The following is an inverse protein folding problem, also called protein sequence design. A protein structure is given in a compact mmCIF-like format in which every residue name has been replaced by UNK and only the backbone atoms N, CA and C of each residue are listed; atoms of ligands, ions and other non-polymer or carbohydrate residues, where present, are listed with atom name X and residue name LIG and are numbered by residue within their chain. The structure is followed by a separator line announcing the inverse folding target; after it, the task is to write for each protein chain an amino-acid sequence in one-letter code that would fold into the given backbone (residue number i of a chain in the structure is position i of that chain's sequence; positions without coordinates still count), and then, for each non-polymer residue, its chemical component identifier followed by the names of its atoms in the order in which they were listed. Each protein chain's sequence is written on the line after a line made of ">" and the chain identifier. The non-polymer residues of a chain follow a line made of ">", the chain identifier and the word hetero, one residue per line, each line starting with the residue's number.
data_IF_039050965081
#
_entry.id   IF_039050965081
#
_cell.length_a   1.000
_cell.length_b   1.000
_cell.length_c   1.000
_cell.angle_alpha   90.00
_cell.angle_beta   90.00
_cell.angle_gamma   90.00
#
_symmetry.space_group_name_H-M   'P 1'
#
loop_
_entity.id
_entity.type
_entity.pdbx_description
1 polymer ?
#
# COMPACT_ATOMS: atom_id res chain seq x y z
N UNK A 1 -10.29 18.44 -0.94
CA UNK A 1 -9.70 17.44 -1.49
C UNK A 1 -9.27 15.95 -1.42
N UNK A 2 -9.47 14.90 -2.07
CA UNK A 2 -8.58 13.70 -1.22
C UNK A 2 -7.42 13.59 -2.55
N UNK A 3 -6.53 12.76 -1.89
CA UNK A 3 -5.48 12.37 -2.78
C UNK A 3 -5.84 11.77 -4.35
N UNK A 4 -5.23 11.87 -5.43
CA UNK A 4 -5.44 11.50 -6.58
C UNK A 4 -4.82 9.96 -6.36
N UNK A 5 -4.06 9.46 -5.49
CA UNK A 5 -3.91 8.17 -5.23
C UNK A 5 -4.73 7.17 -5.42
N UNK A 6 -6.36 7.75 -4.90
CA UNK A 6 -7.25 6.86 -4.39
C UNK A 6 -8.35 6.92 -5.52
N UNK A 7 -8.20 7.72 -6.62
CA UNK A 7 -8.98 7.91 -7.87
C UNK A 7 -8.23 7.53 -9.41
N UNK A 8 -7.06 7.42 -9.30
CA UNK A 8 -6.10 6.99 -10.83
C UNK A 8 -4.82 6.71 -9.98
N UNK A 9 -4.15 6.06 -9.43
CA UNK A 9 -3.19 5.76 -8.61
C UNK A 9 -1.97 5.58 -9.78
N UNK A 10 -2.02 5.10 -11.15
CA UNK A 10 -1.16 4.84 -12.12
C UNK A 10 -1.74 5.41 -13.76
N UNK A 11 -1.61 6.84 -14.11
CA UNK A 11 -2.48 7.76 -14.96
C UNK A 11 -1.73 7.21 -16.40
N UNK A 12 -2.22 6.78 -16.66
CA UNK A 12 -1.69 5.90 -17.88
C UNK A 12 -2.34 6.87 -19.37
N UNK A 13 -3.72 6.38 -18.60
CA UNK A 13 -4.81 6.89 -19.67
C UNK A 13 -5.11 8.98 -20.09
N UNK A 14 -4.55 9.29 -18.48
CA UNK A 14 -4.24 10.49 -19.11
C UNK A 14 -2.91 11.13 -19.38
N UNK A 15 -1.94 10.86 -19.44
CA UNK A 15 -0.70 10.64 -20.60
C UNK A 15 -1.16 10.52 -21.62
N UNK A 16 -1.52 9.61 -22.02
CA UNK A 16 -1.84 8.83 -23.28
C UNK A 16 -2.87 10.10 -23.96
N UNK A 17 -3.92 10.66 -23.54
CA UNK A 17 -4.69 11.69 -23.88
C UNK A 17 -4.30 12.91 -23.88
N UNK A 18 -3.41 13.26 -23.19
CA UNK A 18 -2.27 14.37 -23.38
C UNK A 18 -1.45 14.08 -24.86
N UNK A 19 -1.68 12.86 -25.36
CA UNK A 19 -0.76 13.14 -26.84
C UNK A 19 0.33 12.68 -26.56
N UNK A 20 0.98 11.91 -25.65
CA UNK A 20 2.51 11.31 -25.05
C UNK A 20 2.22 10.14 -26.63
N UNK A 21 3.54 9.90 -27.19
CA UNK A 21 4.35 9.39 -27.90
C UNK A 21 4.54 8.12 -27.48
N UNK A 22 4.96 7.75 -26.30
CA UNK A 22 5.74 6.54 -25.58
C UNK A 22 5.19 7.15 -24.21
N UNK A 23 5.01 5.97 -23.51
CA UNK A 23 4.36 5.56 -22.15
C UNK A 23 4.92 4.73 -21.17
N UNK A 24 5.75 5.19 -20.47
CA UNK A 24 6.68 4.41 -19.46
C UNK A 24 5.76 4.63 -18.36
N UNK A 25 5.67 3.40 -17.60
CA UNK A 25 4.58 3.23 -16.22
C UNK A 25 5.18 3.06 -15.37
N UNK A 26 5.51 3.72 -14.04
CA UNK A 26 5.83 3.05 -13.04
C UNK A 26 4.97 3.09 -11.61
N UNK A 27 5.22 1.39 -11.58
CA UNK A 27 3.81 1.39 -10.73
C UNK A 27 4.18 0.16 -9.40
N UNK A 28 3.92 1.21 -8.44
CA UNK A 28 4.73 0.33 -7.04
C UNK A 28 3.76 -0.32 -6.09
N UNK A 29 2.83 -1.01 -7.05
CA UNK A 29 1.89 -1.62 -6.33
C UNK A 29 2.38 -2.89 -5.29
N UNK A 30 3.90 -3.41 -5.40
CA UNK A 30 4.20 -4.08 -4.28
C UNK A 30 4.32 -3.76 -3.10
N UNK A 31 3.05 -2.98 -2.35
CA UNK A 31 2.24 -3.53 -0.89
C UNK A 31 1.50 -4.27 -1.05
N UNK A 32 2.26 -5.29 0.03
CA UNK A 32 1.35 -6.32 0.08
C UNK A 32 0.47 -6.47 1.82
N UNK A 33 -0.70 -5.99 1.72
CA UNK A 33 -1.14 -6.05 3.06
C UNK A 33 -1.34 -7.09 3.31
N UNK A 34 -1.36 -8.06 3.03
CA UNK A 34 -1.12 -9.28 3.52
C UNK A 34 -0.18 -9.88 4.85
N UNK A 35 1.08 -9.40 4.42
CA UNK A 35 2.13 -9.82 5.10
C UNK A 35 2.34 -8.70 6.01
N UNK A 36 2.42 -7.28 6.10
CA UNK A 36 1.99 -6.47 7.45
C UNK A 36 1.04 -7.09 8.54
N UNK A 37 0.09 -7.93 7.99
CA UNK A 37 -1.26 -8.58 8.76
C UNK A 37 -0.73 -9.55 9.98
N UNK A 38 0.03 -10.44 9.05
CA UNK A 38 0.29 -12.13 9.52
C UNK A 38 1.80 -12.03 9.86
N UNK A 39 2.46 -11.19 9.94
CA UNK A 39 4.06 -11.19 10.39
C UNK A 39 3.93 -11.02 11.86
N UNK A 40 2.98 -10.64 13.01
CA UNK A 40 3.05 -10.90 14.21
C UNK A 40 2.80 -12.45 15.02
N UNK A 41 4.44 -12.31 15.17
CA UNK A 41 4.54 -13.97 15.57
C UNK A 41 3.75 -14.52 16.70
N UNK A 42 2.72 -15.80 16.60
CA UNK A 42 2.50 -16.62 17.19
C UNK A 42 3.27 -16.98 18.45
N UNK A 43 3.84 -16.50 19.12
CA UNK A 43 4.46 -16.59 20.50
C UNK A 43 4.02 -15.57 21.85
N UNK A 44 2.92 -15.45 22.20
CA UNK A 44 2.92 -15.64 23.27
C UNK A 44 1.77 -16.38 24.20
N UNK A 45 1.75 -17.15 24.31
CA UNK A 45 0.60 -18.04 25.18
C UNK A 45 0.84 -17.22 26.72
N UNK A 46 -0.20 -17.19 26.98
CA UNK A 46 -0.67 -16.92 28.69
C UNK A 46 -1.20 -15.27 29.24
N UNK A 47 -2.19 -14.71 29.61
CA UNK A 47 -2.48 -14.51 31.01
C UNK A 47 -3.34 -12.90 30.35
N UNK A 48 -4.42 -12.24 30.53
CA UNK A 48 -5.29 -12.97 31.19
C UNK A 48 -6.49 -11.90 31.51
N UNK A 49 -7.67 -12.38 31.70
CA UNK A 49 -9.29 -11.93 32.08
C UNK A 49 -10.02 -11.33 30.53
N UNK A 50 -11.04 -12.13 30.88
CA UNK A 50 -12.59 -12.04 30.08
C UNK A 50 -13.14 -10.89 30.64
N UNK A 51 -13.11 -9.48 30.11
CA UNK A 51 -13.99 -8.41 30.31
C UNK A 51 -15.19 -9.09 29.14
N UNK A 52 -16.34 -8.33 28.97
CA UNK A 52 -17.52 -8.71 28.79
C UNK A 52 -17.86 -7.87 27.42
N UNK A 53 -17.62 -7.97 26.79
CA UNK A 53 -17.53 -8.01 25.15
C UNK A 53 -18.94 -8.03 24.29
N UNK A 54 -19.86 -7.76 25.65
CA UNK A 54 -20.90 -7.92 24.50
C UNK A 54 -22.24 -7.09 24.33
N UNK A 55 -21.75 -5.54 24.75
CA UNK A 55 -23.02 -4.57 24.75
C UNK A 55 -22.62 -3.48 24.21
N UNK A 56 -21.71 -3.48 22.99
CA UNK A 56 -21.97 -2.26 22.08
C UNK A 56 -22.08 -2.15 20.59
N UNK A 57 -23.06 -1.74 20.39
CA UNK A 57 -23.22 -1.58 18.63
C UNK A 57 -22.10 -0.88 17.98
N UNK A 58 -21.79 -1.62 16.60
CA UNK A 58 -21.00 -0.90 15.68
C UNK A 58 -20.35 0.52 15.57
N UNK A 59 -21.44 1.04 15.53
CA UNK A 59 -21.83 2.28 15.11
C UNK A 59 -21.19 3.15 15.95
N UNK A 60 -21.63 2.79 17.53
CA UNK A 60 -21.36 3.46 18.47
C UNK A 60 -19.20 3.49 19.16
N UNK A 61 -19.37 2.02 18.57
CA UNK A 61 -17.63 2.00 18.71
C UNK A 61 -16.85 3.21 17.64
N UNK A 62 -17.52 2.95 16.77
CA UNK A 62 -16.70 4.30 15.55
C UNK A 62 -16.74 5.39 16.40
N UNK A 63 -18.01 5.86 16.71
CA UNK A 63 -18.29 7.61 16.93
C UNK A 63 -17.52 7.60 18.76
N UNK A 64 -17.27 6.68 19.37
CA UNK A 64 -16.34 6.90 20.39
C UNK A 64 -14.80 7.05 19.73
N UNK A 65 -14.27 6.79 18.84
CA UNK A 65 -12.88 6.73 17.98
C UNK A 65 -12.81 7.93 17.59
N UNK A 66 -13.86 8.25 16.76
CA UNK A 66 -13.68 9.66 16.31
C UNK A 66 -14.00 10.40 16.81
N UNK A 67 -14.15 10.48 17.84
CA UNK A 67 -14.23 11.55 18.63
C UNK A 67 -13.43 11.71 20.28
N UNK A 68 -12.83 11.12 19.57
CA UNK A 68 -11.04 11.03 21.28
C UNK A 68 -10.36 10.69 20.71
N UNK A 69 -9.17 11.71 19.45
CA UNK A 69 -7.95 11.45 18.70
C UNK A 69 -6.67 12.04 19.74
N UNK A 70 -7.33 13.05 20.76
CA UNK A 70 -5.97 13.54 21.15
C UNK A 70 -5.79 13.25 22.85
N UNK A 71 -6.23 12.41 23.69
CA UNK A 71 -5.69 12.43 24.71
C UNK A 71 -4.66 10.75 25.14
N UNK A 72 -4.11 10.82 23.98
CA UNK A 72 -2.81 9.79 24.40
C UNK A 72 -1.28 10.71 24.65
N UNK A 73 -1.58 11.64 25.52
CA UNK A 73 -0.12 11.88 26.09
C UNK A 73 0.91 11.04 26.44
N UNK A 74 1.96 10.62 25.82
CA UNK A 74 3.34 10.68 26.40
C UNK A 74 3.64 9.66 27.37
N UNK A 75 4.35 8.85 27.36
CA UNK A 75 5.61 7.88 27.88
C UNK A 75 5.55 6.57 27.33
N UNK A 76 6.67 6.17 27.01
CA UNK A 76 6.93 5.00 26.37
C UNK A 76 6.99 4.34 24.28
N UNK A 77 8.44 4.84 24.12
CA UNK A 77 8.18 3.88 22.86
C UNK A 77 7.94 2.35 21.91
N UNK A 78 8.04 1.65 23.37
CA UNK A 78 7.71 0.76 23.24
C UNK A 78 5.98 -0.22 23.23
N UNK A 79 5.42 1.00 23.51
CA UNK A 79 3.97 0.76 23.78
C UNK A 79 2.72 0.87 22.60
N UNK A 80 3.55 0.59 21.03
CA UNK A 80 2.61 0.99 20.06
C UNK A 80 1.70 -0.52 19.37
N UNK A 81 2.47 -1.39 20.15
CA UNK A 81 2.60 -2.82 19.89
C UNK A 81 1.19 -3.61 20.82
N UNK A 82 0.37 -2.96 21.14
CA UNK A 82 -0.73 -3.41 22.16
C UNK A 82 -2.37 -2.77 22.10
N UNK A 83 -3.19 -2.95 21.58
CA UNK A 83 -4.68 -2.83 21.66
C UNK A 83 -4.79 -1.40 20.79
N UNK A 84 -5.08 -1.61 19.84
CA UNK A 84 -5.98 -1.17 19.00
C UNK A 84 -6.95 -2.30 17.89
N UNK A 85 -8.19 -2.81 18.14
CA UNK A 85 -8.66 -4.12 17.17
C UNK A 85 -9.29 -3.25 15.79
N UNK A 86 -8.71 -3.77 14.72
CA UNK A 86 -9.69 -4.26 13.84
C UNK A 86 -10.01 -3.15 12.74
N UNK A 87 -10.03 -1.65 12.95
CA UNK A 87 -10.56 -0.91 12.01
C UNK A 87 -9.81 -0.13 11.48
N UNK A 88 -8.46 0.34 11.59
CA UNK A 88 -7.91 1.30 10.99
C UNK A 88 -6.88 0.61 10.13
N UNK A 89 -6.79 -0.82 10.50
CA UNK A 89 -6.40 -1.83 9.58
C UNK A 89 -7.46 -2.66 8.62
N UNK A 90 -8.19 -2.74 9.06
CA UNK A 90 -9.55 -3.08 7.79
C UNK A 90 -9.25 -1.75 6.73
N UNK A 91 -9.83 -0.64 6.79
CA UNK A 91 -9.75 0.54 6.04
C UNK A 91 -9.01 0.95 5.02
N UNK A 92 -7.45 0.62 5.59
CA UNK A 92 -5.72 0.61 5.19
C UNK A 92 -5.95 -0.69 4.05
N UNK A 93 -6.20 -1.73 4.77
CA UNK A 93 -6.50 -3.02 3.45
C UNK A 93 -7.32 -3.02 2.22
N UNK A 94 -8.51 -2.51 2.74
CA UNK A 94 -9.38 -2.17 1.81
C UNK A 94 -9.29 -0.96 0.55
N UNK A 95 -8.54 0.66 1.08
CA UNK A 95 -7.52 1.36 0.47
C UNK A 95 -6.97 1.05 -0.49
N UNK A 96 -5.92 -0.39 0.00
CA UNK A 96 -4.57 -1.01 -0.78
C UNK A 96 -5.02 -2.09 -1.75
N UNK A 97 -6.33 -2.66 -1.38
CA UNK A 97 -7.16 -3.29 -2.57
C UNK A 97 -7.77 -2.48 -3.86
N UNK A 98 -8.23 -1.34 -3.68
CA UNK A 98 -9.09 -0.59 -4.14
C UNK A 98 -8.03 0.44 -5.30
N UNK A 99 -7.26 0.52 -4.81
CA UNK A 99 -5.79 1.27 -5.71
C UNK A 99 -4.90 -0.15 -6.47
N UNK A 100 -4.99 -1.35 -5.71
CA UNK A 100 -4.64 -2.19 -6.55
C UNK A 100 -5.84 -2.52 -8.27
N UNK A 101 -6.61 -2.66 -7.51
CA UNK A 101 -7.88 -2.83 -8.99
C UNK A 101 -8.14 -1.71 -9.60
N UNK A 102 -7.58 -0.54 -9.40
CA UNK A 102 -7.97 0.80 -10.16
C UNK A 102 -6.71 0.60 -11.48
N UNK A 103 -5.52 0.41 -10.45
CA UNK A 103 -4.33 0.77 -11.07
C UNK A 103 -4.33 -0.47 -12.41
N UNK A 104 -4.36 -1.58 -12.15
CA UNK A 104 -4.98 -2.83 -12.58
C UNK A 104 -5.59 -2.69 -14.08
N UNK A 105 -7.00 -2.17 -13.58
CA UNK A 105 -7.50 -2.01 -14.30
C UNK A 105 -7.07 -0.71 -15.31
N UNK A 106 -6.70 -0.02 -15.11
CA UNK A 106 -6.06 1.32 -15.51
C UNK A 106 -4.96 0.84 -16.85
N UNK A 107 -3.74 -0.04 -16.42
CA UNK A 107 -2.87 -0.47 -17.10
C UNK A 107 -3.45 -1.46 -18.07
N UNK A 108 -4.17 -2.02 -17.97
CA UNK A 108 -4.63 -3.40 -19.38
C UNK A 108 -5.62 -2.24 -19.82
N UNK A 109 -6.35 -1.67 -19.94
CA UNK A 109 -7.32 -0.67 -20.57
C UNK A 109 -6.53 0.76 -21.34
N UNK A 110 -5.31 0.78 -20.78
CA UNK A 110 -4.57 2.23 -21.21
C UNK A 110 -3.09 1.59 -21.97
N UNK A 111 -2.92 0.33 -21.69
CA UNK A 111 -1.58 -0.38 -22.14
C UNK A 111 -0.47 0.47 -22.58
N UNK A 112 0.41 0.87 -21.03
CA UNK A 112 1.93 1.56 -21.43
C UNK A 112 2.46 0.69 -22.50
N UNK A 113 3.79 1.58 -23.19
CA UNK A 113 4.55 0.84 -23.89
C UNK A 113 6.00 -0.08 -22.89
N UNK A 114 5.90 0.53 -21.95
CA UNK A 114 6.80 0.15 -20.52
C UNK A 114 6.00 0.14 -19.04
N UNK A 115 5.97 -0.98 -18.67
CA UNK A 115 5.52 -1.05 -17.23
C UNK A 115 6.38 -1.62 -16.26
N UNK A 116 6.95 -0.83 -15.62
CA UNK A 116 8.12 -0.95 -14.77
C UNK A 116 7.15 -1.45 -12.69
N UNK A 117 7.35 -2.62 -12.74
CA UNK A 117 6.80 -3.25 -11.12
C UNK A 117 7.67 -3.16 -10.23
N UNK A 118 8.46 -2.43 -9.36
CA UNK A 118 9.81 -3.09 -8.61
C UNK A 118 9.00 -3.31 -7.49
N UNK A 119 9.73 -4.93 -7.41
CA UNK A 119 9.42 -5.29 -5.72
C UNK A 119 9.32 -4.71 -4.80
N UNK A 120 8.61 -4.27 -4.10
CA UNK A 120 8.47 -3.46 -2.73
C UNK A 120 8.28 -4.19 -1.57
N UNK A 121 8.19 -5.53 -1.90
CA UNK A 121 6.64 -6.54 -1.27
C UNK A 121 7.10 -6.06 0.61
N UNK A 122 8.36 -6.00 1.01
CA UNK A 122 8.87 -6.15 2.28
C UNK A 122 8.83 -4.89 3.05
N UNK A 123 8.31 -3.89 2.38
CA UNK A 123 8.16 -2.34 2.75
C UNK A 123 6.94 -2.05 3.26
N UNK A 124 6.85 -0.87 3.73
CA UNK A 124 5.68 -0.27 4.19
C UNK A 124 5.85 1.16 3.97
N UNK A 125 4.46 1.86 3.65
CA UNK A 125 4.30 3.02 3.27
C UNK A 125 5.40 4.26 4.23
N UNK A 126 5.55 3.52 5.88
CA UNK A 126 6.61 4.67 6.62
C UNK A 126 7.96 4.07 6.75
N UNK A 127 8.56 3.00 5.94
CA UNK A 127 9.85 2.86 5.98
C UNK A 127 10.98 4.08 5.37
N UNK A 128 10.74 4.93 5.75
CA UNK A 128 11.47 6.12 5.38
C UNK A 128 12.88 6.18 5.29
N UNK A 129 13.19 5.20 6.20
CA UNK A 129 15.25 4.85 6.42
C UNK A 129 15.69 4.19 5.30
N UNK A 130 14.54 3.51 4.63
CA UNK A 130 15.18 2.41 3.21
C UNK A 130 15.06 3.15 2.15
N UNK A 131 15.26 4.33 2.17
CA UNK A 131 15.49 5.01 0.72
C UNK A 131 16.16 4.53 0.19
N UNK A 132 17.66 4.61 0.27
CA UNK A 132 18.84 3.90 -0.62
C UNK A 132 18.32 2.85 -0.93
N UNK A 133 17.80 1.68 -0.09
CA UNK A 133 17.54 0.47 -0.91
C UNK A 133 16.18 0.29 -1.87
N UNK A 134 15.13 1.05 -1.54
CA UNK A 134 14.31 1.43 -2.55
C UNK A 134 14.63 1.76 -3.79
N UNK A 135 15.40 3.21 -3.89
CA UNK A 135 16.24 3.57 -5.31
C UNK A 135 17.03 2.44 -6.00
N UNK A 136 17.96 1.79 -5.59
CA UNK A 136 18.21 0.57 -5.66
C UNK A 136 17.39 -0.19 -6.49
N UNK A 137 16.21 -1.01 -5.83
CA UNK A 137 15.28 -1.85 -6.51
C UNK A 137 14.92 -0.93 -7.67
N UNK A 138 14.43 0.13 -8.06
CA UNK A 138 13.70 0.91 -8.87
C UNK A 138 14.44 1.09 -9.91
N UNK A 139 15.94 1.09 -9.82
CA UNK A 139 16.55 1.20 -10.94
C UNK A 139 17.29 -0.05 -11.28
N UNK A 140 17.13 -1.15 -10.64
CA UNK A 140 17.73 -2.47 -11.09
C UNK A 140 15.98 -2.91 -12.26
N UNK A 141 15.12 -2.79 -11.29
CA UNK A 141 13.95 -3.36 -12.32
C UNK A 141 13.29 -2.18 -13.25
N UNK A 142 13.93 -0.97 -13.35
CA UNK A 142 13.91 -0.43 -14.54
C UNK A 142 14.51 -0.55 -15.15
N UNK A 143 16.21 -0.63 -15.20
CA UNK A 143 17.31 -1.35 -16.38
C UNK A 143 16.74 -3.01 -16.99
N UNK A 144 16.35 -3.42 -16.12
CA UNK A 144 15.91 -5.28 -16.83
C UNK A 144 14.57 -4.52 -17.50
N UNK A 145 13.20 -3.60 -17.55
CA UNK A 145 12.10 -3.61 -18.13
C UNK A 145 13.01 -2.85 -19.76
N UNK A 146 13.44 -2.26 -19.80
CA UNK A 146 14.38 -1.15 -20.86
C UNK A 146 14.99 -2.62 -21.79
N UNK A 147 15.78 -3.15 -21.01
CA UNK A 147 16.79 -4.30 -21.49
C UNK A 147 15.91 -5.12 -21.97
N UNK A 148 15.10 -5.65 -21.62
CA UNK A 148 13.78 -6.25 -22.12
C UNK A 148 12.85 -5.94 -23.67
N UNK A 149 12.60 -4.71 -23.49
CA UNK A 149 12.15 -3.68 -24.42
C UNK A 149 12.64 -3.66 -25.69
N UNK A 150 13.97 -3.30 -25.33
CA UNK A 150 15.21 -2.93 -26.38
C UNK A 150 15.36 -4.65 -27.21
N UNK A 151 15.45 -5.78 -26.70
CA UNK A 151 15.23 -6.99 -27.14
C UNK A 151 14.42 -7.46 -28.20
N UNK A 152 13.32 -6.92 -27.91
CA UNK A 152 11.57 -7.26 -28.01
C UNK A 152 11.46 -6.41 -29.62
N UNK A 153 12.14 -5.28 -29.61
CA UNK A 153 12.19 -4.42 -30.80
C UNK A 153 13.01 -4.34 -31.81
N UNK A 154 14.53 -4.72 -31.17
CA UNK A 154 15.10 -5.41 -32.31
C UNK A 154 15.09 -7.02 -32.87
N UNK A 155 14.38 -7.35 -32.83
CA UNK A 155 13.55 -8.58 -33.48
C UNK A 155 12.43 -8.78 -34.33
N UNK A 156 12.05 -7.29 -34.18
CA UNK A 156 10.92 -7.10 -35.55
C UNK A 156 11.55 -6.20 -36.56
#
# INVERSE_FOLDING_TARGET
>A
MVDGGLVNPTPVDVTRTMGADKIIAVNLRAFNPHQAIFNNNENNENRDEKLPFEKLNLNEKILKFIKNPLKRKENNPADLNHDLPGFGKILYQMFAIVQIQMADLTIQLAKPDILIEPDTTQYTLFDFLKGNELIEIGYRSAMESFKKYLSETDSK
#
